data_IF_721486710035
#
_entry.id   IF_721486710035
#
_cell.length_a   1.000
_cell.length_b   1.000
_cell.length_c   1.000
_cell.angle_alpha   90.00
_cell.angle_beta   90.00
_cell.angle_gamma   90.00
#
_symmetry.space_group_name_H-M   'P 1'
#
loop_
_entity.id
_entity.type
_entity.pdbx_description
1 polymer ?
#
# COMPACT_ATOMS: atom_id res chain seq x y z
N UNK A 1 -8.16 22.34 -0.14
CA UNK A 1 -8.39 22.36 -0.92
C UNK A 1 -7.53 21.62 -1.62
N UNK A 2 -7.49 20.83 -1.64
CA UNK A 2 -6.62 20.10 -2.71
C UNK A 2 -5.60 19.39 -2.26
N UNK A 3 -4.89 18.74 -3.46
CA UNK A 3 -4.14 17.69 -3.01
C UNK A 3 -2.70 18.75 -2.21
N UNK A 4 -2.30 18.01 -1.31
CA UNK A 4 -1.33 18.64 -0.29
C UNK A 4 -0.78 17.76 -0.07
N UNK A 5 1.06 18.29 0.43
CA UNK A 5 1.76 16.95 1.48
C UNK A 5 0.79 16.68 2.69
N UNK A 6 0.63 15.89 3.34
CA UNK A 6 0.18 15.51 4.26
C UNK A 6 -0.80 14.26 4.13
N UNK A 7 -1.67 14.18 3.26
CA UNK A 7 -2.75 13.97 2.96
C UNK A 7 -2.17 12.16 3.51
N UNK A 8 -2.80 11.56 3.90
CA UNK A 8 -2.98 10.25 3.94
C UNK A 8 -4.00 9.05 4.45
N UNK A 9 -3.84 7.87 4.53
CA UNK A 9 -4.79 7.23 4.55
C UNK A 9 -4.28 5.63 4.64
N UNK A 10 -4.98 5.14 5.52
CA UNK A 10 -4.90 3.22 5.81
C UNK A 10 -5.93 2.23 5.27
N UNK A 11 -4.80 1.20 4.86
CA UNK A 11 -5.53 -0.07 4.42
C UNK A 11 -5.34 -1.21 5.40
N UNK A 12 -6.76 -1.94 5.77
CA UNK A 12 -6.06 -2.95 6.55
C UNK A 12 -6.69 -4.42 5.86
N UNK A 13 -6.28 -5.59 5.95
CA UNK A 13 -6.27 -6.26 4.76
C UNK A 13 -5.65 -8.04 5.94
N UNK A 14 -5.75 -9.16 5.59
CA UNK A 14 -6.02 -10.03 6.48
C UNK A 14 -5.50 -10.91 5.05
N UNK A 15 -3.95 -11.76 5.33
CA UNK A 15 -3.63 -12.44 4.01
C UNK A 15 -4.54 -13.40 4.09
N UNK A 16 -5.10 -13.66 2.87
CA UNK A 16 -5.72 -14.96 2.57
C UNK A 16 -4.93 -15.47 1.01
N UNK A 17 -5.52 -16.40 0.95
CA UNK A 17 -4.81 -17.60 0.25
C UNK A 17 -4.68 -16.98 -1.08
N UNK A 18 -5.62 -16.50 -1.73
CA UNK A 18 -5.31 -16.08 -3.34
C UNK A 18 -4.11 -14.60 -2.92
N UNK A 19 -3.89 -14.27 -2.04
CA UNK A 19 -2.75 -13.11 -2.06
C UNK A 19 -1.55 -13.89 -1.79
N UNK A 20 -1.18 -15.32 -1.70
CA UNK A 20 0.14 -15.76 -1.61
C UNK A 20 0.88 -15.77 -2.80
N UNK A 21 2.10 -15.83 -2.52
CA UNK A 21 3.27 -15.60 -3.55
C UNK A 21 2.77 -16.83 -4.96
N UNK A 22 2.29 -18.00 -4.10
CA UNK A 22 1.92 -19.24 -4.84
C UNK A 22 0.93 -19.16 -5.97
N UNK A 23 -0.01 -18.62 -5.46
CA UNK A 23 -1.49 -18.01 -5.95
C UNK A 23 -1.08 -17.40 -7.15
N UNK A 24 -0.35 -16.17 -6.77
CA UNK A 24 -0.04 -15.39 -7.91
C UNK A 24 1.14 -15.07 -8.86
N UNK A 25 1.62 -16.17 -8.68
CA UNK A 25 2.42 -16.71 -8.98
C UNK A 25 4.08 -15.61 -9.41
N UNK A 26 4.15 -15.65 -8.22
CA UNK A 26 5.54 -14.14 -7.76
C UNK A 26 6.06 -15.38 -7.11
N UNK A 27 5.90 -16.71 -6.83
CA UNK A 27 7.29 -16.73 -5.89
C UNK A 27 6.27 -18.60 -5.83
N UNK A 28 7.23 -19.41 -4.69
CA UNK A 28 6.74 -20.89 -4.45
C UNK A 28 6.43 -21.05 -3.37
N UNK A 29 6.28 -20.02 -2.54
CA UNK A 29 5.99 -20.52 -0.91
C UNK A 29 4.84 -19.59 -0.76
N UNK A 30 3.85 -19.99 0.15
CA UNK A 30 2.44 -19.60 0.92
C UNK A 30 2.51 -18.58 1.83
N UNK A 31 2.99 -17.32 1.09
CA UNK A 31 3.49 -15.99 1.81
C UNK A 31 2.53 -14.93 1.12
N UNK A 32 2.77 -13.69 1.98
CA UNK A 32 2.18 -12.65 1.09
C UNK A 32 2.61 -12.00 0.09
N UNK A 33 2.45 -12.35 -1.26
CA UNK A 33 3.33 -11.91 -2.79
C UNK A 33 3.52 -10.59 -2.17
N UNK A 34 4.75 -9.99 -3.11
CA UNK A 34 5.32 -8.68 -2.98
C UNK A 34 4.28 -8.19 -4.08
N UNK A 35 3.45 -8.86 -5.40
CA UNK A 35 2.73 -7.92 -5.97
C UNK A 35 1.28 -7.57 -5.18
N UNK A 36 0.94 -8.03 -4.31
CA UNK A 36 -0.04 -7.99 -3.71
C UNK A 36 0.03 -6.96 -2.65
N UNK A 37 1.39 -6.67 -1.93
CA UNK A 37 1.51 -5.86 -1.13
C UNK A 37 1.44 -4.41 -1.84
N UNK A 38 2.03 -4.53 -2.33
CA UNK A 38 2.21 -3.56 -3.68
C UNK A 38 1.03 -2.79 -3.76
N UNK A 39 -0.24 -3.75 -4.24
CA UNK A 39 -1.67 -3.35 -4.80
C UNK A 39 -2.30 -2.56 -3.50
N UNK A 40 -1.79 -3.16 -2.36
CA UNK A 40 -2.71 -2.35 -1.04
C UNK A 40 -1.54 -1.42 -1.01
N UNK A 41 -0.28 -1.03 -0.82
CA UNK A 41 0.00 0.02 -0.90
C UNK A 41 -0.44 1.10 -2.18
N UNK A 42 -0.70 0.95 -3.47
CA UNK A 42 -1.38 1.75 -4.06
C UNK A 42 -2.65 2.29 -3.89
N UNK A 43 -3.35 1.07 -3.05
CA UNK A 43 -4.80 0.93 -2.77
C UNK A 43 -4.59 2.39 -1.54
N UNK A 44 -4.05 1.96 -1.09
CA UNK A 44 -3.87 3.35 0.23
C UNK A 44 -3.69 4.83 -0.36
N UNK A 45 -2.36 4.73 -1.09
CA UNK A 45 -2.27 5.60 -2.00
C UNK A 45 -3.71 6.45 -2.31
N UNK A 46 -4.14 5.57 -2.97
CA UNK A 46 -5.49 6.16 -3.88
C UNK A 46 -6.28 6.65 -2.70
N UNK A 47 -6.84 6.05 -2.05
CA UNK A 47 -7.64 6.67 -0.56
C UNK A 47 -7.31 8.00 0.34
N UNK A 48 -5.82 7.90 -0.06
CA UNK A 48 -5.52 9.37 0.63
C UNK A 48 -5.35 10.03 0.10
N UNK A 49 -6.10 10.32 -1.48
CA UNK A 49 -6.08 11.47 -2.12
C UNK A 49 -7.69 11.36 -3.43
N UNK A 50 -8.41 10.40 -2.79
CA UNK A 50 -9.43 10.27 -3.81
C UNK A 50 -10.23 11.63 -3.22
N UNK A 51 -10.51 12.20 -2.16
CA UNK A 51 -11.72 13.15 -1.75
C UNK A 51 -11.12 14.45 -2.08
N UNK A 52 -10.20 14.46 -2.17
CA UNK A 52 -9.64 15.55 -2.62
C UNK A 52 -9.42 15.69 -4.44
N UNK A 53 -9.99 14.82 -5.00
CA UNK A 53 -9.57 14.95 -6.75
C UNK A 53 -10.65 15.59 -6.92
N UNK A 54 -10.44 16.80 -8.23
CA UNK A 54 -11.08 17.34 -8.41
C UNK A 54 -11.92 16.61 -9.52
N UNK A 55 -13.19 16.41 -9.98
CA UNK A 55 -14.56 15.72 -10.70
C UNK A 55 -13.89 15.61 -12.00
N UNK A 56 -13.78 14.78 -12.31
CA UNK A 56 -13.39 13.94 -13.93
C UNK A 56 -12.08 13.75 -13.74
N UNK A 57 -11.34 13.71 -12.67
CA UNK A 57 -9.96 13.21 -12.37
C UNK A 57 -9.69 12.10 -11.96
N UNK A 58 -8.49 11.57 -12.09
CA UNK A 58 -8.10 10.02 -11.50
C UNK A 58 -6.91 10.12 -11.29
N UNK A 59 -5.92 9.34 -10.53
CA UNK A 59 -4.46 8.83 -10.55
C UNK A 59 -4.18 7.46 -11.47
N UNK A 60 -3.15 7.78 -11.87
CA UNK A 60 -2.17 6.20 -12.25
C UNK A 60 -0.97 6.37 -11.90
N UNK A 61 -0.55 4.68 -10.99
CA UNK A 61 0.38 5.14 -10.45
C UNK A 61 1.95 4.66 -12.18
N UNK A 62 2.46 4.93 -11.60
CA UNK A 62 3.40 5.90 -12.52
C UNK A 62 4.93 5.29 -12.36
N UNK A 63 5.65 5.15 -10.67
CA UNK A 63 6.99 4.49 -10.40
C UNK A 63 6.57 3.48 -9.14
N UNK A 64 7.56 3.15 -8.95
CA UNK A 64 7.46 2.11 -7.00
C UNK A 64 8.74 1.88 -6.91
N UNK A 65 9.16 1.95 -5.65
CA UNK A 65 9.92 1.63 -4.36
C UNK A 65 9.71 0.84 -3.72
N UNK A 66 10.13 -0.74 -3.57
CA UNK A 66 9.41 -1.35 -2.89
C UNK A 66 10.41 -2.30 -1.84
N UNK A 67 10.86 -2.32 -0.46
CA UNK A 67 11.53 -3.24 -0.07
C UNK A 67 10.18 -4.29 0.50
N UNK A 68 10.20 -5.76 0.17
CA UNK A 68 9.17 -6.58 1.38
C UNK A 68 10.58 -7.05 2.18
N UNK A 69 10.43 -6.65 3.77
CA UNK A 69 11.53 -7.34 4.45
C UNK A 69 11.16 -8.59 5.22
N UNK A 70 9.66 -8.96 5.43
CA UNK A 70 9.21 -9.99 6.09
C UNK A 70 8.00 -10.92 5.70
N UNK A 71 8.09 -12.17 5.64
CA UNK A 71 6.80 -13.08 5.01
C UNK A 71 5.55 -12.36 6.03
N UNK A 72 4.32 -12.88 5.51
CA UNK A 72 3.47 -13.22 5.99
C UNK A 72 2.99 -14.38 5.66
N UNK A 73 1.97 -14.81 6.81
CA UNK A 73 1.57 -15.79 6.53
C UNK A 73 -0.09 -16.14 6.18
N UNK A 74 -0.79 -16.84 5.41
CA UNK A 74 -2.25 -16.55 5.49
C UNK A 74 -2.49 -16.42 6.88
N UNK A 75 -3.72 -15.99 7.01
CA UNK A 75 -4.48 -14.88 8.68
C UNK A 75 -3.34 -13.46 9.04
N UNK A 76 -2.75 -13.62 8.21
CA UNK A 76 -2.20 -12.42 9.26
C UNK A 76 -2.73 -11.11 8.77
N UNK A 77 -2.45 -10.23 9.43
CA UNK A 77 -3.27 -8.90 9.79
C UNK A 77 -2.18 -7.94 9.33
N UNK A 78 -2.36 -7.18 8.29
CA UNK A 78 -1.39 -6.02 8.24
C UNK A 78 -2.31 -4.83 7.82
N UNK A 79 -1.47 -3.50 8.57
CA UNK A 79 -1.93 -2.40 8.12
C UNK A 79 -1.00 -1.83 7.16
N UNK A 80 -1.52 -0.76 6.03
CA UNK A 80 -0.68 -0.15 5.14
C UNK A 80 -1.30 1.35 5.32
N UNK A 81 -0.17 1.70 5.03
CA UNK A 81 -0.11 3.28 5.15
C UNK A 81 0.43 4.04 4.34
N UNK A 82 -0.08 5.14 3.97
CA UNK A 82 0.60 5.68 2.48
C UNK A 82 0.30 7.31 3.02
N UNK A 83 1.33 8.16 2.48
CA UNK A 83 1.20 9.34 2.60
C UNK A 83 1.83 10.48 1.66
N UNK A 84 1.42 11.11 1.32
CA UNK A 84 1.73 11.61 0.30
C UNK A 84 2.66 12.61 0.64
N UNK A 85 3.80 13.20 -0.04
CA UNK A 85 4.68 13.38 1.12
C UNK A 85 5.39 14.90 -0.23
N UNK A 86 5.10 14.71 -1.80
CA UNK A 86 5.27 15.58 -2.78
C UNK A 86 4.44 15.69 -3.62
N UNK A 87 4.20 17.07 -3.85
CA UNK A 87 2.87 17.34 -4.91
C UNK A 87 3.97 18.44 -6.19
N UNK A 88 3.89 17.95 -7.52
CA UNK A 88 4.76 18.60 -8.24
C UNK A 88 3.81 18.50 -9.30
N UNK A 89 3.02 20.13 -9.56
CA UNK A 89 2.17 19.47 -10.79
C UNK A 89 1.27 18.48 -10.28
N UNK A 90 1.37 18.07 -11.38
CA UNK A 90 0.18 16.80 -11.21
C UNK A 90 1.00 15.35 -11.02
N UNK A 91 2.14 15.36 -10.94
CA UNK A 91 2.88 14.48 -10.33
C UNK A 91 2.75 14.29 -8.49
N UNK A 92 2.53 13.36 -8.03
CA UNK A 92 2.09 13.01 -6.46
C UNK A 92 3.18 11.64 -6.15
N UNK A 93 3.78 11.85 -5.03
CA UNK A 93 5.01 11.11 -4.47
C UNK A 93 4.65 11.22 -3.01
N UNK A 94 4.38 9.34 -2.78
CA UNK A 94 3.65 9.08 -1.62
C UNK A 94 4.93 8.05 -0.92
N UNK A 95 5.21 8.27 0.03
CA UNK A 95 5.89 7.25 1.14
C UNK A 95 4.72 6.05 1.76
N UNK A 96 5.15 4.95 2.20
CA UNK A 96 4.10 4.29 2.61
C UNK A 96 4.72 3.02 3.28
N UNK A 97 4.08 2.49 4.52
CA UNK A 97 4.50 1.09 5.02
C UNK A 97 3.90 0.54 5.46
N UNK A 98 4.37 -0.74 5.56
CA UNK A 98 3.03 -1.41 5.83
C UNK A 98 3.27 -2.64 6.93
N UNK A 99 2.89 -2.60 8.00
CA UNK A 99 3.21 -3.41 9.49
C UNK A 99 1.74 -4.18 9.53
N UNK A 100 2.30 -5.26 10.45
CA UNK A 100 1.91 -6.88 10.77
C UNK A 100 0.67 -5.62 11.96
N UNK A 101 -0.81 -5.54 11.88
CA UNK A 101 -1.25 -5.57 13.10
C UNK A 101 -0.77 -6.04 14.41
N UNK A 102 -0.58 -5.64 15.42
CA UNK A 102 -0.39 -6.05 16.69
C UNK A 102 -1.99 -7.34 16.94
N UNK A 103 -1.13 -8.67 17.73
CA UNK A 103 -2.18 -9.06 18.40
C UNK A 103 -2.99 -8.74 19.28
N UNK A 104 -4.35 -9.48 19.16
CA UNK A 104 -5.43 -8.53 20.28
C UNK A 104 -4.56 -8.49 21.90
N UNK A 105 -4.72 -7.79 22.77
CA UNK A 105 -4.25 -7.94 23.88
C UNK A 105 -4.03 -8.52 24.23
N UNK A 106 -5.08 -9.92 24.54
CA UNK A 106 -4.72 -10.90 25.59
C UNK A 106 -3.87 -11.69 25.21
N UNK A 107 -3.18 -11.40 24.39
CA UNK A 107 -2.24 -12.19 24.03
C UNK A 107 -0.70 -12.36 24.49
N UNK A 108 -0.96 -11.82 25.71
CA UNK A 108 0.47 -11.53 25.76
C UNK A 108 0.89 -12.70 26.01
N UNK A 109 0.84 -13.64 26.49
CA UNK A 109 1.54 -14.17 26.55
C UNK A 109 2.87 -14.12 26.57
N UNK A 110 2.84 -13.39 27.71
CA UNK A 110 4.29 -13.49 27.86
C UNK A 110 5.57 -12.80 27.43
N UNK A 111 5.73 -12.96 25.98
CA UNK A 111 6.17 -11.93 26.13
C UNK A 111 6.62 -10.53 26.24
N UNK A 112 5.74 -10.58 26.98
CA UNK A 112 5.71 -9.31 27.36
C UNK A 112 6.93 -8.69 27.67
N UNK A 113 7.53 -8.52 27.04
CA UNK A 113 8.74 -7.60 27.32
C UNK A 113 8.25 -6.48 26.39
N UNK A 114 8.03 -6.53 25.02
CA UNK A 114 7.40 -5.92 24.88
C UNK A 114 8.33 -5.08 24.33
N UNK A 115 9.25 -6.14 23.73
CA UNK A 115 10.75 -6.09 22.63
C UNK A 115 10.14 -5.68 21.35
N UNK A 116 9.01 -6.18 21.03
CA UNK A 116 8.94 -6.28 19.68
C UNK A 116 8.57 -4.73 19.43
N UNK A 117 9.85 -4.07 19.13
CA UNK A 117 9.63 -2.54 18.36
C UNK A 117 8.64 -2.39 17.49
N UNK A 118 8.22 -1.23 16.90
CA UNK A 118 7.90 -1.13 15.24
C UNK A 118 8.79 -1.32 14.81
N UNK A 119 9.64 -1.51 15.03
CA UNK A 119 10.58 -2.19 13.30
C UNK A 119 10.06 -3.59 13.19
N UNK A 120 9.94 -4.49 14.19
CA UNK A 120 10.01 -6.01 14.29
C UNK A 120 8.12 -5.79 13.49
N UNK A 121 7.39 -5.45 13.78
CA UNK A 121 6.25 -5.76 13.01
C UNK A 121 6.47 -5.11 11.41
N UNK A 122 7.72 -4.29 11.09
CA UNK A 122 7.55 -3.68 9.52
C UNK A 122 7.34 -4.69 8.58
N UNK A 123 6.57 -4.77 7.86
CA UNK A 123 6.55 -5.77 6.51
C UNK A 123 7.18 -5.18 5.39
N UNK A 124 6.85 -4.32 4.94
CA UNK A 124 7.76 -3.88 4.03
C UNK A 124 7.42 -2.06 4.22
N UNK A 125 7.82 -1.54 3.35
CA UNK A 125 8.03 -0.30 3.12
C UNK A 125 8.79 0.39 1.26
N UNK A 126 8.26 1.69 1.27
CA UNK A 126 8.70 2.48 0.51
C UNK A 126 7.98 3.67 -0.45
N UNK A 127 8.44 3.73 -1.48
CA UNK A 127 7.54 5.29 -2.10
C UNK A 127 6.52 4.81 -3.75
N UNK A 128 5.44 5.51 -3.75
CA UNK A 128 5.05 5.33 -4.88
C UNK A 128 4.53 6.79 -5.46
N UNK A 129 4.73 6.51 -6.99
CA UNK A 129 4.02 7.91 -7.54
C UNK A 129 3.42 8.08 -8.67
N UNK A 130 2.23 8.67 -8.10
CA UNK A 130 1.11 8.40 -9.03
C UNK A 130 0.85 10.02 -9.91
N UNK A 131 0.27 9.96 -11.35
CA UNK A 131 0.34 11.12 -11.92
C UNK A 131 -1.28 11.03 -11.97
N UNK A 132 -1.60 12.59 -11.80
CA UNK A 132 -3.12 12.47 -12.11
C UNK A 132 -3.85 12.91 -13.47
N UNK A 133 -4.33 12.58 -13.60
CA UNK A 133 -5.13 12.73 -15.15
C UNK A 133 -6.46 12.64 -15.65
N UNK A 134 -6.69 13.28 -16.11
CA UNK A 134 -8.01 13.57 -17.01
C UNK A 134 -8.68 12.34 -17.38
N UNK A 135 -9.44 11.79 -16.36
CA UNK A 135 -9.98 10.32 -17.00
C UNK A 135 -10.63 10.26 -18.10
N UNK A 136 -11.20 11.02 -18.66
CA UNK A 136 -11.66 10.67 -20.71
C UNK A 136 -10.34 10.88 -21.09
N UNK A 137 -9.89 11.84 -21.01
CA UNK A 137 -8.66 11.91 -21.62
C UNK A 137 -7.99 10.90 -22.30
N UNK A 138 -7.50 10.47 -20.91
CA UNK A 138 -6.54 9.07 -20.49
C UNK A 138 -7.45 8.38 -21.13
N UNK A 139 -8.32 7.88 -20.93
CA UNK A 139 -9.04 6.44 -21.58
C UNK A 139 -8.97 6.66 -23.36
N UNK A 140 -9.56 8.34 -23.71
CA UNK A 140 -9.20 8.00 -25.34
C UNK A 140 -8.07 7.59 -25.82
N UNK A 141 -6.87 7.74 -24.81
CA UNK A 141 -5.50 7.35 -25.86
C UNK A 141 -5.02 6.04 -25.73
N UNK A 142 -5.93 5.34 -25.17
CA UNK A 142 -5.90 3.87 -25.28
C UNK A 142 -6.28 2.97 -25.70
N UNK A 143 -5.67 2.67 -27.10
CA UNK A 143 -5.94 2.42 -27.91
C UNK A 143 -5.87 0.78 -27.83
N UNK A 144 -6.64 0.07 -28.30
CA UNK A 144 -6.52 -1.73 -28.87
C UNK A 144 -5.63 -1.85 -29.65
N UNK A 145 -4.92 -2.60 -29.54
CA UNK A 145 -3.76 -3.16 -29.97
C UNK A 145 -4.55 -3.57 -31.52
#
# INVERSE_FOLDING_TARGET
MGLAPGLRASVFAVVGEADTAIEMGSGDVPVLATPRLLALAEAASVAAIEPQLAPGTTSVGTAVSLEHRRASPVGAEIDVEAELTEVAGRRLVFSFIVRHSPPPSGDETGRGDGSAGDEDLVVGAGTLERVVVDREKFLARVQPA
#
